data_IF_945932403496
#
_entry.id   IF_945932403496
#
_cell.length_a   1.000
_cell.length_b   1.000
_cell.length_c   1.000
_cell.angle_alpha   90.00
_cell.angle_beta   90.00
_cell.angle_gamma   90.00
#
_symmetry.space_group_name_H-M   'P 1'
#
loop_
_entity.id
_entity.type
_entity.pdbx_description
1 polymer ?
#
# COMPACT_ATOMS: atom_id res chain seq x y z
N UNK A 1 -4.45 5.63 -22.93
CA UNK A 1 -4.52 5.70 -21.45
C UNK A 1 -4.82 4.80 -20.95
N UNK A 2 -3.98 4.39 -19.58
CA UNK A 2 -4.35 3.16 -18.58
C UNK A 2 -5.93 3.05 -17.66
N UNK A 3 -6.65 2.29 -18.63
CA UNK A 3 -8.07 2.15 -17.33
C UNK A 3 -7.49 2.33 -16.31
N UNK A 4 -6.37 1.64 -15.46
CA UNK A 4 -6.61 2.02 -14.19
C UNK A 4 -6.57 3.67 -13.34
N UNK A 5 -5.58 4.38 -14.34
CA UNK A 5 -5.07 5.31 -13.83
C UNK A 5 -6.71 6.73 -14.43
N UNK A 6 -7.50 6.48 -15.24
CA UNK A 6 -8.96 6.66 -15.79
C UNK A 6 -9.80 6.56 -14.48
N UNK A 7 -10.05 5.44 -13.66
CA UNK A 7 -10.80 4.95 -13.06
C UNK A 7 -10.15 5.91 -11.54
N UNK A 8 -9.07 5.55 -11.44
CA UNK A 8 -8.89 6.72 -9.64
C UNK A 8 -8.87 8.32 -10.21
N UNK A 9 -8.54 8.60 -11.29
CA UNK A 9 -8.59 9.74 -11.52
C UNK A 9 -10.93 10.26 -11.20
N UNK A 10 -11.42 9.27 -12.22
CA UNK A 10 -12.88 9.31 -11.91
C UNK A 10 -13.33 9.10 -10.33
N UNK A 11 -12.61 8.26 -9.39
CA UNK A 11 -12.79 8.22 -8.29
C UNK A 11 -12.67 9.49 -7.33
N UNK A 12 -11.23 9.74 -7.19
CA UNK A 12 -11.09 11.55 -6.85
C UNK A 12 -12.26 12.25 -7.28
N UNK A 13 -12.33 13.04 -8.47
CA UNK A 13 -13.70 13.75 -8.76
C UNK A 13 -14.92 13.61 -8.75
N UNK A 14 -15.39 12.05 -8.03
CA UNK A 14 -16.16 11.61 -7.27
C UNK A 14 -16.43 12.40 -5.92
N UNK A 15 -15.44 12.07 -5.21
CA UNK A 15 -15.30 12.54 -3.83
C UNK A 15 -14.82 14.08 -3.40
N UNK A 16 -14.48 14.76 -4.48
CA UNK A 16 -14.74 16.07 -4.68
C UNK A 16 -16.13 16.68 -5.26
N UNK A 17 -17.17 15.96 -5.86
CA UNK A 17 -18.39 16.57 -5.86
C UNK A 17 -19.11 17.71 -4.93
N UNK A 18 -19.44 18.34 -4.87
CA UNK A 18 -20.94 19.00 -3.56
C UNK A 18 -18.99 20.19 -3.17
N UNK A 19 -17.71 19.99 -2.91
CA UNK A 19 -17.15 20.56 -2.11
C UNK A 19 -16.64 21.79 -2.91
N UNK A 20 -17.58 22.38 -4.02
CA UNK A 20 -17.07 23.78 -4.91
C UNK A 20 -16.92 24.99 -3.98
N UNK A 21 -15.68 25.59 -3.82
CA UNK A 21 -15.44 26.90 -3.03
C UNK A 21 -14.35 26.34 -1.85
N UNK A 22 -14.26 25.17 -1.57
CA UNK A 22 -13.76 24.42 -0.62
C UNK A 22 -12.26 24.44 -0.86
N UNK A 23 -11.52 24.94 0.54
CA UNK A 23 -9.87 25.16 0.33
C UNK A 23 -9.58 23.66 0.76
N UNK A 24 -8.77 23.04 -0.16
CA UNK A 24 -7.97 21.31 -0.46
C UNK A 24 -6.76 21.39 0.02
N UNK A 25 -6.11 20.49 0.61
CA UNK A 25 -4.93 20.58 0.39
C UNK A 25 -4.78 19.53 -0.50
N UNK A 26 -4.01 20.26 -1.78
CA UNK A 26 -3.69 19.55 -3.32
C UNK A 26 -2.91 17.99 -2.99
N UNK A 27 -1.70 18.48 -2.26
CA UNK A 27 -0.51 17.61 -2.11
C UNK A 27 -1.01 16.02 -1.28
N UNK A 28 -1.79 16.33 -0.76
CA UNK A 28 -2.46 14.95 0.00
C UNK A 28 -3.40 14.28 -1.01
N UNK A 29 -4.36 15.26 -1.58
CA UNK A 29 -5.53 14.66 -2.91
C UNK A 29 -4.36 14.23 -3.66
N UNK A 30 -3.26 14.65 -4.38
CA UNK A 30 -2.38 13.71 -5.38
C UNK A 30 -2.12 12.60 -4.59
N UNK A 31 -1.29 12.71 -3.36
CA UNK A 31 -0.58 11.28 -2.68
C UNK A 31 -1.94 10.38 -2.82
N UNK A 32 -3.27 10.47 -2.35
CA UNK A 32 -4.32 9.52 -2.62
C UNK A 32 -4.98 9.07 -4.02
N UNK A 33 -4.85 9.86 -4.96
CA UNK A 33 -3.97 9.55 -6.05
C UNK A 33 -3.57 8.34 -6.80
N UNK A 34 -2.19 9.00 -6.38
CA UNK A 34 -1.35 8.23 -6.43
C UNK A 34 -1.11 6.78 -5.78
N UNK A 35 -1.71 6.73 -4.64
CA UNK A 35 -2.08 5.46 -4.02
C UNK A 35 -2.91 4.52 -4.30
N UNK A 36 -4.43 5.28 -5.34
CA UNK A 36 -5.37 4.28 -5.80
C UNK A 36 -4.50 3.94 -7.33
N UNK A 37 -3.97 4.88 -8.02
CA UNK A 37 -3.15 4.39 -9.15
C UNK A 37 -2.33 3.01 -9.32
N UNK A 38 -1.44 3.24 -8.14
CA UNK A 38 -0.62 2.12 -8.28
C UNK A 38 -0.82 1.01 -7.25
N UNK A 39 -2.19 0.77 -6.87
CA UNK A 39 -3.19 -0.17 -6.08
C UNK A 39 -3.93 -0.82 -7.42
N UNK A 40 -4.74 -0.11 -8.24
CA UNK A 40 -5.31 -0.67 -9.30
C UNK A 40 -4.45 -1.30 -10.21
N UNK A 41 -3.13 -0.84 -10.45
CA UNK A 41 -2.35 -0.94 -11.65
C UNK A 41 -1.48 -2.57 -11.34
N UNK A 42 -1.26 -2.56 -9.52
CA UNK A 42 -0.40 -3.22 -9.43
C UNK A 42 -0.92 -4.16 -7.93
N UNK A 43 -1.67 -4.45 -8.26
CA UNK A 43 -3.00 -5.17 -7.12
C UNK A 43 -4.32 -5.82 -8.46
N UNK A 44 -4.64 -5.46 -9.07
CA UNK A 44 -5.97 -5.43 -9.70
C UNK A 44 -7.37 -5.35 -9.31
N UNK A 45 -8.00 -6.67 -9.03
CA UNK A 45 -9.33 -6.49 -7.96
C UNK A 45 -8.60 -6.55 -7.01
N UNK A 46 -7.99 -6.48 -6.31
CA UNK A 46 -7.43 -6.64 -4.90
C UNK A 46 -6.78 -5.59 -4.44
N UNK A 47 -6.94 -3.90 -5.68
CA UNK A 47 -6.60 -2.79 -5.13
C UNK A 47 -7.17 -2.35 -3.90
N UNK A 48 -7.76 -2.53 -3.09
CA UNK A 48 -8.45 -1.84 -1.72
C UNK A 48 -6.97 -2.58 -0.69
N UNK A 49 -7.04 -3.70 -0.50
CA UNK A 49 -5.61 -4.09 -0.57
C UNK A 49 -4.48 -3.93 -0.10
N UNK A 50 -4.43 -3.59 -1.56
CA UNK A 50 -3.03 -2.99 -2.30
C UNK A 50 -3.07 -1.35 -1.87
N UNK A 51 -3.99 -1.13 -1.41
CA UNK A 51 -3.75 1.00 -0.67
C UNK A 51 -3.62 0.74 0.72
N UNK A 52 -4.11 -0.43 1.16
CA UNK A 52 -3.66 -0.73 2.93
C UNK A 52 -2.18 -1.16 3.07
N UNK A 53 -1.50 -1.80 1.73
CA UNK A 53 -0.57 -2.13 1.78
C UNK A 53 0.90 -1.09 1.64
N UNK A 54 0.41 -0.14 0.66
CA UNK A 54 0.82 1.67 0.39
C UNK A 54 0.72 2.20 1.26
N UNK A 55 -0.16 2.37 2.37
CA UNK A 55 -0.46 3.20 3.38
C UNK A 55 0.66 3.06 4.13
N UNK A 56 0.69 1.34 4.34
CA UNK A 56 1.76 0.70 5.12
C UNK A 56 3.04 1.19 4.76
N UNK A 57 3.58 0.61 3.80
CA UNK A 57 4.77 1.14 3.36
C UNK A 57 5.24 2.72 3.00
N UNK A 58 4.23 3.69 3.09
CA UNK A 58 4.51 4.87 3.33
C UNK A 58 5.16 5.32 4.68
N UNK A 59 3.91 5.14 5.08
CA UNK A 59 4.64 5.24 7.16
C UNK A 59 5.95 4.15 7.35
N UNK A 60 6.29 3.03 6.70
CA UNK A 60 7.40 2.65 7.29
C UNK A 60 8.16 3.38 6.47
N UNK A 61 8.05 4.12 5.18
CA UNK A 61 9.17 4.78 4.62
C UNK A 61 9.43 6.00 5.24
N UNK A 62 8.50 6.53 5.71
CA UNK A 62 8.62 7.64 6.53
C UNK A 62 9.98 7.79 7.67
N UNK A 63 9.51 6.30 8.32
CA UNK A 63 10.46 5.96 9.86
C UNK A 63 11.79 5.95 9.10
N UNK A 64 11.78 5.45 8.48
CA UNK A 64 13.26 4.77 7.60
C UNK A 64 13.73 5.97 7.20
N UNK A 65 13.29 7.11 6.87
CA UNK A 65 14.38 8.45 6.64
C UNK A 65 13.90 9.31 7.64
N UNK A 66 13.43 9.22 8.33
CA UNK A 66 13.43 10.27 9.73
C UNK A 66 14.88 9.44 10.26
N UNK A 67 14.67 8.05 10.51
CA UNK A 67 15.71 7.33 11.11
C UNK A 67 17.40 7.17 10.60
N UNK A 68 17.50 7.70 9.23
CA UNK A 68 18.65 7.27 8.32
C UNK A 68 19.79 7.99 9.12
N UNK A 69 19.57 8.93 9.77
CA UNK A 69 21.03 9.64 10.04
C UNK A 69 21.32 9.53 11.53
N UNK A 70 20.09 8.85 12.28
CA UNK A 70 20.49 8.16 13.87
C UNK A 70 21.16 7.35 13.89
N UNK A 71 22.58 7.93 13.87
CA UNK A 71 23.60 6.44 14.03
C UNK A 71 23.33 5.42 15.42
N UNK A 72 22.72 4.23 14.96
CA UNK A 72 22.90 3.22 15.85
C UNK A 72 24.45 2.71 16.98
N UNK A 73 23.89 2.85 17.88
CA UNK A 73 24.92 1.87 18.50
C UNK A 73 24.39 0.72 18.76
N UNK A 74 25.83 -0.62 17.98
CA UNK A 74 25.52 -1.72 17.65
C UNK A 74 25.22 -2.27 19.22
N UNK A 75 24.69 -3.53 19.92
CA UNK A 75 24.19 -4.00 20.89
C UNK A 75 23.38 -2.99 21.89
N UNK A 76 23.10 -1.83 21.28
CA UNK A 76 22.11 -0.98 22.20
C UNK A 76 20.36 -1.04 22.13
N UNK A 77 20.39 -1.30 20.61
CA UNK A 77 19.38 -1.20 19.62
C UNK A 77 18.54 -2.76 19.85
N UNK A 78 19.27 -3.41 20.48
CA UNK A 78 18.63 -5.07 20.70
C UNK A 78 17.89 -5.17 22.08
N UNK A 79 18.06 -4.19 23.03
CA UNK A 79 17.91 -4.04 23.87
C UNK A 79 16.60 -2.80 24.65
N UNK A 80 17.19 -1.73 23.41
CA UNK A 80 16.39 -0.18 23.93
C UNK A 80 15.89 -0.31 22.46
N UNK A 81 15.02 -0.74 22.31
CA UNK A 81 14.40 -0.37 20.86
C UNK A 81 13.79 1.18 21.18
N UNK A 82 14.11 1.65 20.35
CA UNK A 82 12.76 3.08 20.02
C UNK A 82 11.63 2.76 19.45
N UNK A 83 10.87 4.13 19.82
CA UNK A 83 9.00 4.08 19.15
C UNK A 83 9.18 3.52 17.98
N UNK A 84 9.73 4.47 17.29
CA UNK A 84 9.63 4.59 15.66
C UNK A 84 10.23 2.94 15.35
N UNK A 85 11.60 2.29 15.90
CA UNK A 85 11.86 0.94 15.87
C UNK A 85 10.61 0.26 15.63
N UNK A 86 9.85 0.04 17.00
CA UNK A 86 8.99 -0.94 17.73
C UNK A 86 7.85 -0.62 16.59
N UNK A 87 7.36 0.46 16.04
CA UNK A 87 6.33 0.50 15.22
C UNK A 87 6.80 0.29 13.70
N UNK A 88 7.86 0.19 13.36
CA UNK A 88 8.71 0.13 11.96
C UNK A 88 8.82 -1.49 11.88
N UNK A 89 9.07 -2.40 12.69
CA UNK A 89 9.04 -3.89 13.00
C UNK A 89 7.59 -4.08 12.88
N UNK A 90 6.46 -3.71 13.63
CA UNK A 90 5.31 -3.64 13.21
C UNK A 90 4.57 -3.48 12.16
N UNK A 91 4.72 -2.44 11.49
CA UNK A 91 4.69 -2.20 10.05
C UNK A 91 5.18 -3.14 9.04
N UNK A 92 5.92 -3.27 9.20
CA UNK A 92 7.22 -4.82 8.04
C UNK A 92 6.20 -5.82 8.46
N UNK A 93 5.83 -6.38 9.24
CA UNK A 93 5.25 -7.29 10.04
C UNK A 93 4.00 -7.50 9.43
N UNK A 94 3.34 -6.72 9.45
CA UNK A 94 1.86 -6.20 9.01
C UNK A 94 1.89 -6.24 7.58
N UNK A 95 2.67 -5.71 7.01
CA UNK A 95 3.34 -5.68 5.16
C UNK A 95 3.47 -7.27 5.09
N UNK A 96 4.16 -7.41 5.52
CA UNK A 96 4.34 -9.02 5.60
C UNK A 96 3.40 -9.95 5.34
N UNK A 97 2.41 -10.15 6.34
CA UNK A 97 1.11 -11.02 6.62
C UNK A 97 0.11 -10.55 5.69
N UNK A 98 -0.04 -9.39 5.30
CA UNK A 98 -1.06 -9.26 4.36
C UNK A 98 -0.95 -9.90 2.80
N UNK A 99 0.55 -9.67 2.28
CA UNK A 99 0.93 -10.38 1.35
C UNK A 99 0.83 -11.64 1.61
N UNK A 100 1.61 -12.40 2.28
CA UNK A 100 1.33 -13.92 2.48
C UNK A 100 -0.17 -14.09 2.55
N UNK A 101 -1.13 -13.50 3.12
CA UNK A 101 -2.11 -14.01 3.14
C UNK A 101 -2.80 -13.84 2.00
N UNK A 102 -2.30 -12.86 0.72
CA UNK A 102 -3.33 -12.93 -0.55
C UNK A 102 -2.13 -14.29 -1.27
N UNK A 103 -1.27 -14.50 -1.17
CA UNK A 103 -0.25 -15.08 -1.91
C UNK A 103 -0.81 -16.81 -1.58
N UNK A 104 -1.41 -17.11 -0.19
CA UNK A 104 -2.05 -18.47 0.31
C UNK A 104 -3.71 -18.08 -0.32
N UNK A 105 -4.37 -17.33 -0.58
CA UNK A 105 -5.22 -16.97 -1.18
C UNK A 105 -5.72 -17.31 -2.44
N UNK A 106 -4.51 -17.13 -3.04
CA UNK A 106 -3.91 -17.26 -4.78
C UNK A 106 -3.63 -19.48 -5.21
N UNK A 107 -3.04 -19.16 -3.98
CA UNK A 107 -2.39 -21.08 -4.01
C UNK A 107 -3.74 -21.97 -3.48
N UNK A 108 -4.52 -21.12 -2.78
CA UNK A 108 -6.13 -21.90 -2.67
C UNK A 108 -6.86 -22.31 -4.13
N UNK A 109 -7.09 -21.27 -4.33
CA UNK A 109 -8.24 -20.98 -5.78
C UNK A 109 -7.69 -21.48 -6.56
N UNK A 110 -5.83 -21.86 -7.23
CA UNK A 110 -5.88 -23.00 -8.29
C UNK A 110 -6.14 -24.25 -7.49
N UNK A 111 -5.53 -24.45 -6.07
CA UNK A 111 -6.60 -26.27 -5.79
C UNK A 111 -7.53 -26.05 -5.77
N UNK A 112 -8.69 -25.32 -6.12
CA UNK A 112 -9.94 -25.59 -6.17
C UNK A 112 -10.47 -25.77 -7.59
N UNK A 113 -9.34 -25.48 -8.16
CA UNK A 113 -10.29 -25.39 -9.98
C UNK A 113 -10.86 -24.23 -9.99
N UNK A 114 -11.18 -23.15 -9.45
CA UNK A 114 -11.77 -22.35 -9.80
C UNK A 114 -11.01 -21.01 -10.44
N UNK A 115 -11.46 -21.66 -12.09
CA UNK A 115 -10.35 -20.47 -13.04
C UNK A 115 -11.21 -19.02 -12.56
N UNK A 116 -11.40 -18.39 -11.59
CA UNK A 116 -11.75 -17.00 -11.53
C UNK A 116 -10.90 -16.22 -11.86
N UNK A 117 -10.16 -16.03 -13.20
CA UNK A 117 -9.71 -14.94 -13.78
C UNK A 117 -8.66 -14.66 -13.04
N UNK A 118 -7.33 -15.16 -13.13
CA UNK A 118 -5.88 -15.18 -12.66
C UNK A 118 -6.34 -13.11 -13.17
N UNK A 119 -6.59 -12.39 -12.39
CA UNK A 119 -6.46 -11.13 -12.37
C UNK A 119 -5.01 -10.74 -13.11
N UNK A 120 -5.49 -9.73 -14.02
CA UNK A 120 -4.37 -8.77 -15.04
C UNK A 120 -3.50 -8.07 -14.31
N UNK A 121 -2.50 -8.76 -13.31
CA UNK A 121 -2.02 -7.65 -12.10
C UNK A 121 -0.84 -8.04 -12.60
N UNK A 122 0.26 -7.39 -11.47
CA UNK A 122 1.65 -7.55 -11.48
C UNK A 122 1.83 -9.47 -10.68
N UNK A 123 0.77 -9.72 -10.08
CA UNK A 123 1.34 -10.94 -9.13
C UNK A 123 1.09 -12.16 -10.23
N UNK A 124 0.53 -11.85 -11.39
CA UNK A 124 0.33 -13.04 -12.34
C UNK A 124 1.54 -13.55 -12.98
N UNK A 125 2.59 -12.47 -12.57
CA UNK A 125 3.91 -12.96 -13.38
C UNK A 125 4.58 -13.82 -13.14
N UNK A 126 4.54 -14.00 -11.50
CA UNK A 126 5.14 -14.59 -9.72
C UNK A 126 4.83 -15.85 -9.91
#
# INVERSE_FOLDING_TARGET
MNPAVIASVETMLEKWKGREGEEMEVFEEFRLLTAEVISRTAFGSNYLEGKKIFEMLTRLSILVINNYYKTKIPGISMIWKTADEIESEKLAKGIHDRVMEMVKRREKNVSVGESDNFGNDFWDCL
#
